data_IF_065180022765
#
_entry.id   IF_065180022765
#
_cell.length_a   1.000
_cell.length_b   1.000
_cell.length_c   1.000
_cell.angle_alpha   90.00
_cell.angle_beta   90.00
_cell.angle_gamma   90.00
#
_symmetry.space_group_name_H-M   'P 1'
#
loop_
_entity.id
_entity.type
_entity.pdbx_description
1 polymer ?
#
# COMPACT_ATOMS: atom_id res chain seq x y z
N UNK A 1 1.85 -19.07 25.41
CA UNK A 1 0.44 -18.76 24.10
C UNK A 1 1.16 -17.26 23.38
N UNK A 2 0.80 -17.33 21.93
CA UNK A 2 0.95 -16.39 21.38
C UNK A 2 0.35 -15.62 21.26
N UNK A 3 1.38 -14.20 20.54
CA UNK A 3 0.46 -12.67 20.59
C UNK A 3 -1.09 -12.76 20.05
N UNK A 4 -0.58 -13.17 18.80
CA UNK A 4 -1.69 -13.49 17.37
C UNK A 4 -2.88 -14.17 18.39
N UNK A 5 -2.81 -15.41 19.25
CA UNK A 5 -4.01 -16.00 19.57
C UNK A 5 -4.69 -15.45 21.02
N UNK A 6 -3.36 -14.45 22.03
CA UNK A 6 -4.34 -13.93 22.55
C UNK A 6 -4.84 -13.00 22.30
N UNK A 7 -4.71 -12.18 21.31
CA UNK A 7 -5.74 -10.62 20.55
C UNK A 7 -7.04 -11.53 20.21
N UNK A 8 -6.85 -12.54 19.58
CA UNK A 8 -7.91 -13.53 18.92
C UNK A 8 -9.06 -13.62 19.64
N UNK A 9 -8.80 -14.42 21.26
CA UNK A 9 -9.49 -14.66 22.16
C UNK A 9 -9.98 -13.32 22.62
N UNK A 10 -8.98 -12.46 23.08
CA UNK A 10 -9.74 -11.36 23.45
C UNK A 10 -11.11 -10.30 22.61
N UNK A 11 -10.86 -10.39 21.24
CA UNK A 11 -11.36 -9.85 19.93
C UNK A 11 -12.88 -11.17 20.20
N UNK A 12 -12.81 -12.21 20.41
CA UNK A 12 -14.02 -12.78 20.35
C UNK A 12 -14.78 -12.85 21.77
N UNK A 13 -14.15 -12.33 23.33
CA UNK A 13 -14.49 -12.20 24.04
C UNK A 13 -15.45 -10.87 24.06
N UNK A 14 -14.37 -9.96 23.37
CA UNK A 14 -15.25 -8.64 23.58
C UNK A 14 -16.63 -8.49 22.07
N UNK A 15 -16.40 -9.20 21.41
CA UNK A 15 -17.46 -9.48 20.55
C UNK A 15 -18.92 -10.47 21.47
N UNK A 16 -18.66 -11.22 22.01
CA UNK A 16 -19.84 -11.81 23.06
C UNK A 16 -20.27 -10.82 24.26
N UNK A 17 -19.81 -9.67 24.43
CA UNK A 17 -19.97 -8.62 24.81
C UNK A 17 -20.49 -7.94 24.41
N UNK A 18 -20.41 -8.04 23.03
CA UNK A 18 -21.59 -6.35 22.16
C UNK A 18 -20.63 -5.55 22.34
N UNK A 19 -19.28 -5.12 22.63
CA UNK A 19 -18.49 -4.61 22.28
C UNK A 19 -17.64 -4.63 21.01
N UNK A 20 -18.83 -3.97 20.20
CA UNK A 20 -17.77 -4.04 18.81
C UNK A 20 -16.72 -3.15 18.50
N UNK A 21 -16.67 -1.69 19.74
CA UNK A 21 -15.87 -0.86 19.17
C UNK A 21 -14.38 -1.34 20.05
N UNK A 22 -13.95 -1.92 20.84
CA UNK A 22 -13.04 -3.05 21.65
C UNK A 22 -12.37 -4.00 20.35
N UNK A 23 -13.81 -4.59 19.90
CA UNK A 23 -13.43 -5.86 18.88
C UNK A 23 -13.15 -5.05 18.03
N UNK A 24 -13.10 -4.34 17.19
CA UNK A 24 -13.12 -3.43 15.94
C UNK A 24 -11.26 -3.21 16.42
N UNK A 25 -10.94 -2.50 17.14
CA UNK A 25 -9.69 -2.12 17.68
C UNK A 25 -8.92 -3.19 17.56
N UNK A 26 -9.33 -4.50 18.59
CA UNK A 26 -8.35 -5.74 18.49
C UNK A 26 -8.10 -6.80 17.19
N UNK A 27 -8.90 -6.42 16.43
CA UNK A 27 -9.49 -7.12 14.82
C UNK A 27 -8.13 -5.93 13.80
N UNK A 28 -8.38 -4.21 13.92
CA UNK A 28 -7.08 -3.90 13.14
C UNK A 28 -5.99 -4.24 13.79
N UNK A 29 -5.45 -4.59 15.04
CA UNK A 29 -3.89 -5.47 15.87
C UNK A 29 -3.75 -6.35 15.57
N UNK A 30 -4.66 -7.00 15.45
CA UNK A 30 -4.66 -8.29 14.90
C UNK A 30 -4.08 -8.60 13.29
N UNK A 31 -4.30 -7.31 12.66
CA UNK A 31 -4.12 -7.45 11.17
C UNK A 31 -2.79 -6.86 11.23
N UNK A 32 -2.60 -6.31 11.68
CA UNK A 32 -0.83 -5.40 12.03
C UNK A 32 0.25 -6.79 11.90
N UNK A 33 -0.44 -7.53 13.36
CA UNK A 33 0.82 -8.82 13.95
C UNK A 33 0.73 -9.72 12.51
N UNK A 34 -0.38 -10.00 12.28
CA UNK A 34 -0.20 -10.89 10.81
C UNK A 34 0.64 -10.13 9.80
N UNK A 35 0.69 -9.00 9.31
CA UNK A 35 1.37 -8.11 8.55
C UNK A 35 2.72 -7.85 8.78
N UNK A 36 3.11 -8.90 10.44
CA UNK A 36 4.53 -8.94 10.52
C UNK A 36 5.30 -7.50 11.63
N UNK A 37 4.11 -6.18 11.72
CA UNK A 37 4.23 -5.22 12.76
C UNK A 37 4.97 -6.46 14.42
N UNK A 38 5.60 -5.12 14.80
CA UNK A 38 5.78 -6.38 15.82
C UNK A 38 4.38 -5.85 17.28
N UNK A 39 4.63 -5.93 18.15
CA UNK A 39 3.95 -6.22 19.12
C UNK A 39 3.65 -4.51 20.30
N UNK A 40 4.65 -4.05 19.95
CA UNK A 40 5.13 -2.61 19.92
C UNK A 40 4.17 -1.66 19.66
N UNK A 41 4.52 -2.11 17.59
CA UNK A 41 4.18 -0.99 16.45
C UNK A 41 2.88 -1.39 16.44
N UNK A 42 2.27 -2.50 17.06
CA UNK A 42 0.54 -2.94 16.49
C UNK A 42 -0.14 -2.42 17.48
N UNK A 43 0.67 -2.26 19.01
CA UNK A 43 -0.33 -1.32 20.13
C UNK A 43 -0.24 0.20 19.45
N UNK A 44 0.87 0.88 19.52
CA UNK A 44 0.80 2.46 19.18
C UNK A 44 -0.08 2.90 17.77
N UNK A 45 0.34 1.58 16.69
CA UNK A 45 -0.34 2.06 15.14
C UNK A 45 -2.11 3.03 15.38
N UNK A 46 -2.34 4.01 14.92
CA UNK A 46 -3.25 4.41 14.90
C UNK A 46 -4.08 4.30 13.60
N UNK A 47 -5.21 3.66 13.73
CA UNK A 47 -5.74 2.50 12.72
C UNK A 47 -6.75 3.70 12.25
N UNK A 48 -7.25 4.64 12.70
CA UNK A 48 -8.04 5.39 12.65
C UNK A 48 -8.19 5.64 11.35
N UNK A 49 -9.35 5.88 9.87
CA UNK A 49 -9.11 6.43 9.04
C UNK A 49 -8.33 5.21 7.88
N UNK A 50 -8.05 4.28 8.49
CA UNK A 50 -7.03 3.25 7.57
C UNK A 50 -8.28 2.31 6.80
N UNK A 51 -8.56 2.54 5.40
CA UNK A 51 -8.91 1.80 4.55
C UNK A 51 -8.40 1.17 3.62
N UNK A 52 -8.55 0.01 3.91
CA UNK A 52 -8.26 -1.76 3.23
C UNK A 52 -7.77 -1.04 1.67
N UNK A 53 -7.09 -1.12 1.22
CA UNK A 53 -6.40 -0.90 -0.31
C UNK A 53 -7.55 -1.90 -1.13
N UNK A 54 -8.05 -1.69 -1.74
CA UNK A 54 -8.67 -2.78 -2.75
C UNK A 54 -7.81 -2.70 -4.08
N UNK A 55 -7.67 -4.57 -4.35
CA UNK A 55 -7.23 -4.33 -5.99
C UNK A 55 -8.21 -3.99 -7.11
N UNK A 56 -7.98 -2.72 -7.77
CA UNK A 56 -8.38 -2.23 -8.43
C UNK A 56 -8.90 -0.62 -8.26
N UNK A 57 -8.98 -0.34 -7.22
CA UNK A 57 -9.01 0.84 -6.59
C UNK A 57 -8.04 2.00 -7.32
N UNK A 58 -7.16 1.63 -7.05
CA UNK A 58 -6.30 2.03 -8.46
C UNK A 58 -6.70 1.40 -9.61
N UNK A 59 -7.92 1.99 -10.39
CA UNK A 59 -8.03 1.40 -11.64
C UNK A 59 -7.63 0.76 -12.93
N UNK A 60 -8.34 -0.24 -13.46
CA UNK A 60 -7.67 -0.56 -14.92
C UNK A 60 -7.35 0.26 -15.49
N UNK A 61 -6.08 1.02 -15.33
CA UNK A 61 -5.65 2.26 -16.42
C UNK A 61 -4.78 3.27 -15.17
N UNK A 62 -4.50 3.37 -13.87
CA UNK A 62 -3.74 4.01 -13.40
C UNK A 62 -2.22 3.55 -13.46
N UNK A 63 -2.03 2.18 -14.03
CA UNK A 63 -0.33 2.11 -14.69
C UNK A 63 -0.70 3.16 -15.81
N UNK A 64 -0.45 4.10 -15.68
CA UNK A 64 0.30 5.12 -17.00
C UNK A 64 1.33 4.40 -17.53
N UNK A 65 1.56 3.55 -18.43
CA UNK A 65 2.90 2.68 -19.14
C UNK A 65 3.46 3.97 -19.56
N UNK A 66 3.05 5.06 -19.86
CA UNK A 66 3.86 6.33 -20.68
C UNK A 66 3.28 7.33 -19.61
N UNK A 67 4.49 8.22 -18.88
CA UNK A 67 4.22 9.25 -18.73
C UNK A 67 3.63 10.30 -19.53
N UNK A 68 2.90 11.22 -19.43
CA UNK A 68 2.03 12.56 -20.15
C UNK A 68 2.84 13.81 -19.78
N UNK A 69 3.51 14.27 -20.46
CA UNK A 69 4.24 15.24 -20.26
C UNK A 69 2.97 16.78 -19.62
N UNK A 70 3.25 17.29 -19.10
CA UNK A 70 2.40 18.24 -18.91
C UNK A 70 2.23 19.35 -19.95
N UNK A 71 1.42 20.19 -19.77
CA UNK A 71 0.62 21.21 -20.72
C UNK A 71 1.75 21.97 -21.03
N UNK A 72 1.90 22.24 -22.35
CA UNK A 72 3.04 23.08 -23.31
C UNK A 72 4.66 22.57 -22.54
N UNK A 73 4.74 21.87 -22.09
CA UNK A 73 6.24 20.69 -21.90
C UNK A 73 6.79 20.40 -23.37
N UNK A 74 8.26 21.61 -23.83
CA UNK A 74 8.58 20.75 -25.13
C UNK A 74 9.91 20.20 -25.14
N UNK A 75 10.25 19.22 -25.61
CA UNK A 75 10.98 17.91 -25.65
C UNK A 75 11.96 18.45 -26.42
N UNK A 76 13.53 18.30 -25.28
CA UNK A 76 14.73 18.99 -25.80
C UNK A 76 15.01 17.99 -27.12
N UNK A 77 16.08 19.44 -28.31
CA UNK A 77 16.65 18.45 -29.35
C UNK A 77 17.61 17.64 -28.78
N UNK A 78 17.63 16.05 -29.77
CA UNK A 78 18.16 15.38 -29.42
C UNK A 78 19.68 15.96 -29.77
N UNK A 79 21.14 15.76 -28.91
CA UNK A 79 22.09 16.22 -29.27
C UNK A 79 22.93 15.93 -30.47
N UNK A 80 23.49 16.00 -31.37
CA UNK A 80 24.13 15.92 -32.20
C UNK A 80 24.96 14.40 -32.00
N UNK A 81 25.04 13.45 -32.72
CA UNK A 81 26.04 12.20 -32.22
C UNK A 81 27.01 12.75 -32.20
N UNK A 82 28.11 13.03 -31.47
CA UNK A 82 29.38 12.87 -31.48
C UNK A 82 30.09 11.40 -32.23
N UNK A 83 30.01 11.13 -32.86
CA UNK A 83 29.83 10.03 -34.07
C UNK A 83 29.71 10.23 -35.65
N UNK A 84 30.76 10.26 -36.44
CA UNK A 84 30.51 9.96 -37.87
C UNK A 84 29.77 8.95 -37.73
N UNK A 85 28.22 9.14 -38.44
CA UNK A 85 27.31 8.23 -38.72
C UNK A 85 27.40 7.12 -39.65
N UNK A 86 27.75 6.06 -39.56
CA UNK A 86 27.84 4.53 -40.49
C UNK A 86 26.27 4.60 -41.04
N UNK A 87 26.30 4.36 -41.99
CA UNK A 87 24.41 4.31 -42.68
C UNK A 87 24.75 3.10 -42.60
N UNK A 88 24.15 1.95 -41.71
CA UNK A 88 23.57 0.58 -42.02
C UNK A 88 22.51 0.55 -43.13
N UNK A 89 23.49 0.02 -44.58
CA UNK A 89 22.79 0.14 -45.50
C UNK A 89 21.85 -1.10 -45.18
N UNK A 90 20.55 -1.20 -45.38
CA UNK A 90 19.43 -2.43 -45.49
C UNK A 90 19.43 -3.58 -46.09
#
# INVERSE_FOLDING_TARGET
MDEIERVRIEMEAAAEALDFEQARRLRDRLALLRGGASAEEAAEAETVGLIRQQPGAMGLGTSQQRMTPPPGWKKPVKPDPMTKGRSRKR
#
